data_IF_554270072524
#
_entry.id   IF_554270072524
#
_cell.length_a   1.000
_cell.length_b   1.000
_cell.length_c   1.000
_cell.angle_alpha   90.00
_cell.angle_beta   90.00
_cell.angle_gamma   90.00
#
_symmetry.space_group_name_H-M   'P 1'
#
loop_
_entity.id
_entity.type
_entity.pdbx_description
1 polymer ?
#
# COMPACT_ATOMS: atom_id res chain seq x y z
N UNK A 1 -41.99 17.76 -3.45
CA UNK A 1 -41.68 16.76 -2.26
C UNK A 1 -42.08 16.90 -0.86
N UNK A 2 -43.19 16.57 -0.26
CA UNK A 2 -43.20 17.05 1.38
C UNK A 2 -41.59 15.87 2.28
N UNK A 3 -41.00 16.62 2.77
CA UNK A 3 -40.02 16.08 3.21
C UNK A 3 -40.46 15.59 4.81
N UNK A 4 -40.66 14.55 5.01
CA UNK A 4 -40.65 14.14 6.17
C UNK A 4 -39.07 14.09 7.45
N UNK A 5 -39.81 15.16 8.42
CA UNK A 5 -38.37 14.57 9.66
C UNK A 5 -38.45 13.47 10.09
N UNK A 6 -37.48 12.98 10.64
CA UNK A 6 -37.06 11.29 11.24
C UNK A 6 -38.22 10.96 12.53
N UNK A 7 -38.55 10.19 13.00
CA UNK A 7 -39.02 9.73 14.00
C UNK A 7 -38.57 9.88 15.07
N UNK A 8 -39.13 10.69 16.20
CA UNK A 8 -37.82 10.59 17.66
C UNK A 8 -37.74 9.76 18.09
N UNK A 9 -38.37 8.33 18.35
CA UNK A 9 -37.77 7.77 18.54
C UNK A 9 -36.98 6.05 17.76
N UNK A 10 -36.64 6.97 16.42
CA UNK A 10 -35.76 6.36 15.92
C UNK A 10 -33.91 5.99 16.71
N UNK A 11 -33.78 7.31 17.40
CA UNK A 11 -32.47 6.92 18.01
C UNK A 11 -32.97 7.76 19.26
N UNK A 12 -31.98 6.45 19.96
CA UNK A 12 -32.37 6.42 22.22
C UNK A 12 -31.12 7.78 21.68
N UNK A 13 -30.89 9.19 22.17
CA UNK A 13 -29.93 9.70 22.53
C UNK A 13 -30.10 10.44 23.93
N UNK A 14 -28.64 10.22 24.64
CA UNK A 14 -28.37 10.33 26.14
C UNK A 14 -27.28 11.63 26.00
N UNK A 15 -27.07 12.33 27.17
CA UNK A 15 -26.04 13.27 27.00
C UNK A 15 -25.54 12.78 28.77
N UNK A 16 -24.30 12.88 28.55
CA UNK A 16 -23.16 12.68 29.64
C UNK A 16 -22.22 13.74 29.94
N UNK A 17 -21.70 14.30 31.16
CA UNK A 17 -20.48 15.45 31.27
C UNK A 17 -19.41 14.91 30.05
N UNK A 18 -19.34 16.20 29.26
CA UNK A 18 -18.25 15.72 28.15
C UNK A 18 -18.82 15.05 26.78
N UNK A 19 -19.46 14.64 26.26
CA UNK A 19 -20.21 13.71 25.20
C UNK A 19 -21.69 13.93 25.02
N UNK A 20 -21.92 13.05 24.00
CA UNK A 20 -23.42 12.58 23.64
C UNK A 20 -23.62 11.02 23.35
N UNK A 21 -24.27 10.05 23.94
CA UNK A 21 -24.39 9.09 22.79
C UNK A 21 -25.45 8.77 22.15
N UNK A 22 -25.55 7.94 21.10
CA UNK A 22 -27.01 7.70 19.95
C UNK A 22 -26.66 6.44 20.03
N UNK A 23 -27.53 5.72 20.53
CA UNK A 23 -28.42 4.54 20.75
C UNK A 23 -29.26 3.75 19.79
N UNK A 24 -29.50 2.91 19.19
CA UNK A 24 -30.46 2.39 18.25
C UNK A 24 -31.61 2.55 19.34
N UNK A 25 -32.58 3.41 19.01
CA UNK A 25 -34.51 3.06 19.11
C UNK A 25 -34.92 2.33 18.80
N UNK A 26 -36.00 2.92 17.65
CA UNK A 26 -36.10 1.83 16.60
C UNK A 26 -35.17 1.66 15.32
N UNK A 27 -34.34 2.15 15.45
CA UNK A 27 -33.22 2.47 14.14
C UNK A 27 -32.46 0.69 13.97
N UNK A 28 -32.50 0.91 12.96
CA UNK A 28 -31.38 -0.13 12.37
C UNK A 28 -29.98 -0.10 12.39
N UNK A 29 -29.08 -1.04 12.83
CA UNK A 29 -27.73 -0.70 12.66
C UNK A 29 -26.96 -0.10 11.99
N UNK A 30 -27.69 0.06 10.30
CA UNK A 30 -27.61 0.36 9.09
C UNK A 30 -27.88 2.22 9.52
N UNK A 31 -29.17 2.62 9.67
CA UNK A 31 -29.26 3.61 10.10
C UNK A 31 -28.51 4.40 11.02
N UNK A 32 -28.03 4.01 11.99
CA UNK A 32 -27.17 4.33 12.85
C UNK A 32 -25.77 4.90 12.33
N UNK A 33 -25.32 4.03 11.34
CA UNK A 33 -23.85 4.27 10.77
C UNK A 33 -24.33 5.08 9.56
N UNK A 34 -24.95 5.34 9.24
CA UNK A 34 -25.99 6.36 8.34
C UNK A 34 -25.83 7.79 8.88
N UNK A 35 -26.56 7.68 10.31
CA UNK A 35 -26.25 8.81 10.58
C UNK A 35 -24.99 9.67 11.13
N UNK A 36 -23.91 8.52 11.46
CA UNK A 36 -22.54 8.46 11.89
C UNK A 36 -21.76 8.77 10.51
N UNK A 37 -21.98 9.09 9.20
CA UNK A 37 -22.18 9.19 8.29
C UNK A 37 -22.09 10.40 7.75
N UNK A 38 -23.41 11.07 7.70
CA UNK A 38 -23.80 12.08 7.81
C UNK A 38 -23.60 13.45 8.86
N UNK A 39 -23.08 12.78 10.22
CA UNK A 39 -22.22 14.09 10.57
C UNK A 39 -20.91 13.93 10.26
N UNK A 40 -20.13 13.26 9.41
CA UNK A 40 -19.25 13.14 9.52
C UNK A 40 -19.36 14.56 8.18
N UNK A 41 -19.72 14.37 7.21
CA UNK A 41 -20.00 14.98 5.85
C UNK A 41 -20.55 16.08 6.18
N UNK A 42 -20.96 16.52 7.35
CA UNK A 42 -22.06 17.98 7.80
C UNK A 42 -21.10 18.95 7.97
N UNK A 43 -19.87 18.93 7.64
CA UNK A 43 -19.07 19.90 8.15
C UNK A 43 -18.74 20.32 9.48
N UNK A 44 -19.31 20.08 10.64
CA UNK A 44 -19.41 20.13 11.83
C UNK A 44 -18.51 19.18 12.47
N UNK A 45 -17.26 19.23 12.99
CA UNK A 45 -16.03 18.33 13.13
C UNK A 45 -16.67 18.03 14.74
N UNK A 46 -17.57 16.85 14.49
CA UNK A 46 -18.16 15.66 15.30
C UNK A 46 -16.74 14.87 15.28
N UNK A 47 -15.78 14.90 16.63
CA UNK A 47 -15.42 13.42 16.69
C UNK A 47 -16.30 12.52 17.39
N UNK A 48 -16.47 11.48 16.52
CA UNK A 48 -17.44 10.25 17.04
C UNK A 48 -16.47 9.30 17.15
N UNK A 49 -17.00 8.34 18.00
CA UNK A 49 -16.62 7.14 18.21
C UNK A 49 -17.85 5.91 17.86
N UNK A 50 -17.49 4.96 17.05
CA UNK A 50 -18.29 3.92 16.81
C UNK A 50 -18.26 2.71 17.75
N UNK A 51 -19.08 2.47 18.44
CA UNK A 51 -19.05 1.53 19.39
C UNK A 51 -19.73 0.19 18.86
N UNK A 52 -19.30 -1.09 18.74
CA UNK A 52 -19.48 -2.19 17.82
C UNK A 52 -19.91 -3.32 18.79
N UNK A 53 -20.67 -4.17 18.60
CA UNK A 53 -20.46 -5.52 19.84
C UNK A 53 -19.09 -7.06 19.25
N UNK A 54 -18.61 -7.15 19.19
CA UNK A 54 -18.04 -8.62 19.33
C UNK A 54 -18.47 -8.62 17.77
N UNK A 55 -17.56 -9.06 16.80
CA UNK A 55 -18.64 -9.87 15.81
C UNK A 55 -19.33 -8.98 14.63
N UNK A 56 -19.75 -7.87 15.50
CA UNK A 56 -21.11 -7.01 14.94
C UNK A 56 -20.17 -5.66 14.05
N UNK A 57 -20.88 -6.06 12.62
CA UNK A 57 -20.45 -5.52 11.23
C UNK A 57 -20.98 -4.19 11.15
N UNK A 58 -21.98 -3.54 12.39
CA UNK A 58 -22.43 -2.10 12.34
C UNK A 58 -22.57 -1.84 13.29
N UNK A 59 -22.20 -0.50 13.46
CA UNK A 59 -22.11 0.33 15.30
C UNK A 59 -23.33 0.59 15.66
N UNK A 60 -23.45 -0.11 16.94
CA UNK A 60 -24.66 -0.17 17.88
C UNK A 60 -24.51 1.27 18.99
N UNK A 61 -23.36 1.67 18.64
CA UNK A 61 -23.61 3.20 19.80
C UNK A 61 -22.81 4.06 19.09
N UNK A 62 -23.23 5.50 19.23
CA UNK A 62 -21.85 6.43 18.18
C UNK A 62 -22.02 7.77 19.73
N UNK A 63 -20.74 7.82 20.04
CA UNK A 63 -20.20 8.44 21.03
C UNK A 63 -19.61 9.43 20.35
N UNK A 64 -20.40 10.67 20.44
CA UNK A 64 -20.16 12.20 19.98
C UNK A 64 -19.52 12.92 21.33
N UNK A 65 -18.23 13.63 20.88
CA UNK A 65 -17.55 14.13 21.61
C UNK A 65 -17.36 15.77 20.91
N UNK A 66 -17.06 16.67 22.03
CA UNK A 66 -16.06 17.58 21.39
C UNK A 66 -17.51 19.11 21.96
N UNK A 67 -17.03 20.31 21.46
CA UNK A 67 -18.19 21.51 21.96
C UNK A 67 -19.26 21.68 21.17
N UNK A 68 -19.55 20.82 19.71
CA UNK A 68 -21.05 20.94 19.09
C UNK A 68 -21.59 19.83 19.29
N UNK A 69 -21.38 18.80 20.42
CA UNK A 69 -22.10 17.96 20.61
C UNK A 69 -23.32 18.06 21.33
N UNK A 70 -23.19 18.95 21.80
CA UNK A 70 -24.73 20.16 21.74
C UNK A 70 -25.78 20.02 20.85
N UNK A 71 -25.32 20.55 19.45
CA UNK A 71 -25.85 20.38 18.38
C UNK A 71 -26.61 19.21 17.98
N UNK A 72 -26.22 17.97 18.46
CA UNK A 72 -26.24 16.92 18.06
C UNK A 72 -27.66 16.75 18.09
N UNK A 73 -28.62 16.75 19.17
CA UNK A 73 -30.26 16.41 18.94
C UNK A 73 -31.27 17.56 17.86
N UNK A 74 -30.29 18.49 18.18
CA UNK A 74 -31.39 19.51 16.68
C UNK A 74 -30.48 19.30 15.38
N UNK A 75 -29.53 18.89 15.02
CA UNK A 75 -29.34 17.83 13.94
C UNK A 75 -29.91 16.79 13.61
N UNK A 76 -29.89 16.10 14.56
CA UNK A 76 -30.68 14.68 14.50
C UNK A 76 -32.33 14.88 14.02
N UNK A 77 -32.52 16.32 14.62
CA UNK A 77 -34.51 16.47 14.55
C UNK A 77 -34.76 17.09 13.29
N UNK A 78 -33.71 17.65 13.09
CA UNK A 78 -33.49 18.38 11.36
C UNK A 78 -33.07 17.33 10.25
N UNK A 79 -32.90 16.02 10.80
CA UNK A 79 -32.52 14.95 9.64
C UNK A 79 -33.56 14.71 8.94
N UNK A 80 -33.57 14.78 7.50
CA UNK A 80 -34.69 13.92 6.55
C UNK A 80 -34.39 12.72 6.36
N UNK A 81 -35.97 11.63 6.50
CA UNK A 81 -35.54 10.44 6.13
C UNK A 81 -35.31 10.51 5.31
N UNK A 82 -35.43 10.56 3.95
CA UNK A 82 -34.89 10.39 2.68
C UNK A 82 -33.21 10.38 2.71
N UNK A 83 -32.68 11.31 3.23
CA UNK A 83 -31.05 11.54 3.38
C UNK A 83 -30.48 10.59 4.27
N UNK A 84 -31.21 10.18 5.27
CA UNK A 84 -30.99 8.95 5.75
C UNK A 84 -30.97 7.67 5.43
N UNK A 85 -32.12 6.81 4.43
CA UNK A 85 -32.44 5.82 3.71
C UNK A 85 -31.50 5.85 2.66
N UNK A 86 -30.92 6.82 1.71
CA UNK A 86 -30.20 7.48 0.56
C UNK A 86 -28.76 6.53 1.28
N UNK A 87 -28.66 7.52 2.38
CA UNK A 87 -26.87 6.79 2.81
C UNK A 87 -26.84 5.55 3.60
N UNK A 88 -28.43 4.92 3.71
CA UNK A 88 -28.29 3.76 4.46
C UNK A 88 -27.80 2.60 3.51
N UNK A 89 -28.55 2.78 1.61
CA UNK A 89 -28.26 2.18 0.69
C UNK A 89 -26.99 2.40 0.26
N UNK A 90 -26.45 3.39 0.38
CA UNK A 90 -24.77 3.52 -0.08
C UNK A 90 -23.97 2.66 1.07
N UNK A 91 -23.92 2.82 1.83
CA UNK A 91 -23.35 1.82 2.74
C UNK A 91 -23.53 0.55 2.43
N UNK A 92 -24.80 -0.41 2.57
CA UNK A 92 -25.20 -1.29 2.96
C UNK A 92 -24.46 -1.64 1.13
N UNK A 93 -24.43 -0.76 -0.18
CA UNK A 93 -24.73 -1.31 -1.23
C UNK A 93 -22.66 -1.70 -1.35
N UNK A 94 -22.42 -0.29 -0.43
CA UNK A 94 -20.92 -0.44 -0.38
C UNK A 94 -20.22 -1.51 -0.07
N UNK A 95 -20.70 -2.20 1.18
CA UNK A 95 -20.44 -3.28 1.88
C UNK A 95 -20.44 -4.40 1.35
N UNK A 96 -21.24 -4.70 0.94
CA UNK A 96 -22.06 -5.93 -0.26
C UNK A 96 -21.05 -5.85 -1.52
N UNK A 97 -20.72 -4.86 -2.22
CA UNK A 97 -19.23 -4.96 -2.70
C UNK A 97 -18.06 -5.14 -2.68
N UNK A 98 -17.64 -5.05 -0.97
CA UNK A 98 -16.31 -5.21 -0.30
C UNK A 98 -16.84 -6.51 -0.09
N UNK A 99 -17.74 -6.76 0.55
CA UNK A 99 -17.69 -8.45 0.68
C UNK A 99 -17.59 -9.50 -0.20
N UNK A 100 -18.59 -9.26 -1.64
CA UNK A 100 -18.57 -10.14 -3.02
C UNK A 100 -16.79 -9.63 -3.33
N UNK A 101 -16.25 -8.62 -3.40
CA UNK A 101 -14.42 -8.66 -4.10
C UNK A 101 -13.71 -9.12 -2.85
N UNK A 102 -13.91 -9.46 -1.46
CA UNK A 102 -13.35 -10.15 -0.57
C UNK A 102 -13.18 -11.77 -0.99
N UNK A 103 -14.77 -12.37 -1.15
CA UNK A 103 -15.60 -13.74 -1.66
C UNK A 103 -14.33 -13.78 -2.85
N UNK A 104 -14.70 -13.17 -3.76
CA UNK A 104 -14.00 -13.29 -5.19
C UNK A 104 -12.64 -13.45 -5.12
N UNK A 105 -11.68 -12.57 -4.21
CA UNK A 105 -10.52 -12.80 -3.63
C UNK A 105 -9.89 -14.17 -3.51
N UNK A 106 -10.85 -14.32 -2.24
CA UNK A 106 -10.57 -15.62 -2.09
C UNK A 106 -10.54 -17.36 -2.10
N UNK A 107 -11.93 -17.04 -3.47
CA UNK A 107 -12.37 -17.74 -4.20
C UNK A 107 -10.86 -17.99 -5.25
N UNK A 108 -10.44 -16.97 -6.12
CA UNK A 108 -9.42 -16.92 -6.55
C UNK A 108 -8.04 -17.16 -6.44
N UNK A 109 -8.22 -16.87 -4.82
CA UNK A 109 -6.82 -17.82 -4.78
C UNK A 109 -6.79 -19.24 -4.08
N UNK A 110 -7.86 -19.57 -3.93
CA UNK A 110 -8.10 -21.18 -3.45
C UNK A 110 -8.18 -21.86 -5.01
N UNK A 111 -8.57 -21.45 -5.83
CA UNK A 111 -8.30 -21.43 -7.45
C UNK A 111 -6.78 -21.91 -7.86
N UNK A 112 -5.76 -20.38 -7.61
CA UNK A 112 -4.40 -20.82 -7.43
C UNK A 112 -3.84 -21.96 -7.07
N UNK A 113 -4.40 -22.04 -5.42
CA UNK A 113 -3.38 -23.49 -5.28
C UNK A 113 -3.58 -24.82 -5.19
N UNK A 114 -4.98 -25.02 -5.85
CA UNK A 114 -5.67 -25.89 -6.35
C UNK A 114 -4.89 -26.40 -8.09
N UNK A 115 -4.09 -25.19 -8.50
CA UNK A 115 -3.71 -25.46 -10.21
C UNK A 115 -2.31 -26.10 -9.95
N UNK A 116 -2.12 -27.37 -10.98
CA UNK A 116 -0.94 -27.98 -11.42
C UNK A 116 -0.14 -26.58 -11.66
N UNK A 117 0.98 -26.88 -11.63
CA UNK A 117 2.33 -26.24 -12.15
C UNK A 117 2.23 -25.83 -13.33
N UNK A 118 1.68 -27.01 -14.30
CA UNK A 118 1.66 -26.89 -15.77
C UNK A 118 0.46 -25.56 -15.84
N UNK A 119 -0.55 -25.70 -15.39
CA UNK A 119 -2.01 -24.54 -15.17
C UNK A 119 -1.56 -23.17 -15.07
N UNK A 120 -0.63 -23.38 -13.73
CA UNK A 120 -0.38 -22.11 -13.34
C UNK A 120 0.81 -21.46 -14.43
N UNK A 121 1.44 -22.16 -14.60
CA UNK A 121 2.47 -21.53 -16.02
C UNK A 121 1.73 -21.35 -17.20
N UNK A 122 0.69 -21.91 -17.72
CA UNK A 122 -0.36 -21.19 -18.50
C UNK A 122 -1.37 -19.74 -18.08
N UNK A 123 -1.41 -19.54 -16.79
CA UNK A 123 -2.26 -18.71 -16.48
C UNK A 123 -0.88 -17.51 -15.85
N UNK A 124 0.17 -17.65 -15.81
CA UNK A 124 1.28 -17.07 -15.45
C UNK A 124 1.83 -16.57 -16.67
N UNK A 125 2.20 -17.35 -18.27
CA UNK A 125 2.47 -16.75 -19.60
C UNK A 125 1.17 -15.52 -20.29
N UNK A 126 -0.27 -16.10 -19.86
CA UNK A 126 -1.33 -15.22 -20.02
C UNK A 126 -1.44 -13.40 -19.27
N UNK A 127 -1.26 -13.73 -18.19
CA UNK A 127 -1.53 -12.72 -17.29
C UNK A 127 0.21 -11.39 -18.12
N UNK A 128 1.06 -12.23 -18.46
CA UNK A 128 2.32 -11.32 -18.99
C UNK A 128 1.75 -10.85 -20.55
N UNK A 129 0.87 -11.14 -21.17
CA UNK A 129 0.65 -10.96 -21.99
C UNK A 129 1.74 -11.43 -23.35
N UNK A 130 2.29 -12.43 -23.14
CA UNK A 130 3.18 -13.02 -23.37
C UNK A 130 4.69 -12.88 -23.69
N UNK A 131 5.48 -11.61 -22.98
CA UNK A 131 6.50 -11.22 -22.92
C UNK A 131 7.60 -12.00 -21.94
N UNK A 132 6.83 -12.66 -21.05
CA UNK A 132 7.72 -13.58 -20.35
C UNK A 132 7.13 -15.54 -21.48
N UNK A 133 8.28 -16.13 -21.12
CA UNK A 133 7.95 -17.49 -21.26
C UNK A 133 8.67 -18.49 -20.20
N UNK A 134 7.55 -19.54 -19.97
CA UNK A 134 7.99 -20.71 -18.61
C UNK A 134 8.05 -22.04 -19.37
N UNK A 135 9.51 -22.51 -18.76
CA UNK A 135 9.97 -23.62 -18.94
C UNK A 135 9.30 -24.49 -17.88
N UNK A 136 9.06 -25.33 -17.64
CA UNK A 136 9.08 -26.49 -16.79
C UNK A 136 9.90 -27.91 -16.85
N UNK A 137 10.91 -27.80 -15.87
CA UNK A 137 11.33 -28.72 -15.96
C UNK A 137 11.20 -29.48 -14.29
N UNK A 138 10.26 -30.14 -14.09
CA UNK A 138 9.93 -30.90 -12.40
C UNK A 138 11.09 -30.55 -11.90
N UNK A 139 10.96 -30.19 -10.87
CA UNK A 139 10.03 -29.73 -9.55
C UNK A 139 10.05 -27.88 -10.04
N UNK A 140 10.84 -27.49 -10.87
CA UNK A 140 11.30 -25.89 -10.81
C UNK A 140 10.51 -25.00 -12.11
N UNK A 141 9.85 -24.46 -11.43
CA UNK A 141 9.42 -23.05 -12.51
C UNK A 141 10.40 -22.17 -13.00
N UNK A 142 10.91 -22.51 -14.46
CA UNK A 142 11.82 -21.38 -14.83
C UNK A 142 10.78 -20.02 -15.96
N UNK A 143 11.07 -19.23 -15.70
CA UNK A 143 11.15 -18.22 -16.33
C UNK A 143 12.06 -17.03 -17.19
N UNK A 144 11.44 -16.90 -18.84
CA UNK A 144 12.54 -16.64 -19.67
C UNK A 144 12.25 -15.39 -20.07
N UNK A 145 12.54 -14.28 -20.08
CA UNK A 145 12.65 -13.17 -20.60
C UNK A 145 12.67 -12.97 -22.49
N UNK A 146 11.63 -12.62 -23.31
CA UNK A 146 12.21 -12.39 -24.59
C UNK A 146 13.10 -11.22 -24.94
N UNK A 147 12.97 -10.25 -24.39
CA UNK A 147 13.40 -9.00 -24.41
C UNK A 147 13.78 -8.60 -22.69
N UNK A 148 14.61 -7.47 -22.95
CA UNK A 148 15.39 -6.76 -21.74
C UNK A 148 13.83 -6.35 -20.52
N UNK A 149 13.85 -6.51 -19.19
CA UNK A 149 12.36 -6.01 -18.54
C UNK A 149 13.46 -4.54 -17.71
N UNK A 150 12.31 -3.95 -17.91
CA UNK A 150 12.18 -2.60 -16.91
C UNK A 150 12.86 -3.10 -15.62
N UNK A 151 13.50 -2.59 -15.06
CA UNK A 151 14.30 -2.91 -13.50
C UNK A 151 13.93 -3.27 -12.47
N UNK A 152 12.47 -1.84 -12.62
CA UNK A 152 11.52 -2.66 -11.30
C UNK A 152 10.98 -3.91 -11.58
N UNK A 153 10.57 -4.28 -13.17
CA UNK A 153 10.17 -5.70 -12.51
C UNK A 153 10.96 -6.68 -12.75
N UNK A 154 12.34 -6.53 -13.31
CA UNK A 154 13.37 -7.51 -13.22
C UNK A 154 13.77 -7.43 -11.52
N UNK A 155 13.57 -6.27 -10.68
CA UNK A 155 14.23 -6.40 -9.60
C UNK A 155 12.64 -7.41 -9.12
N UNK A 156 11.65 -6.61 -8.97
CA UNK A 156 10.28 -7.37 -8.43
C UNK A 156 10.41 -9.52 -8.61
N UNK A 157 10.55 -9.64 -10.07
CA UNK A 157 11.08 -11.24 -10.06
C UNK A 157 11.63 -11.43 -9.24
N UNK A 158 13.50 -11.19 -9.47
CA UNK A 158 14.52 -11.80 -8.65
C UNK A 158 13.93 -11.58 -7.26
N UNK A 159 13.14 -10.87 -6.45
CA UNK A 159 12.68 -11.02 -5.08
C UNK A 159 11.96 -12.44 -4.67
N UNK A 160 11.56 -12.83 -6.08
CA UNK A 160 10.62 -14.08 -5.57
C UNK A 160 11.23 -15.19 -6.19
N UNK A 161 12.07 -15.16 -7.38
CA UNK A 161 12.69 -16.01 -7.72
C UNK A 161 14.24 -16.14 -7.84
N UNK A 162 15.15 -16.95 -8.03
CA UNK A 162 16.24 -16.85 -7.97
C UNK A 162 17.04 -16.47 -9.72
N UNK A 163 17.89 -15.73 -9.63
CA UNK A 163 18.09 -15.12 -11.24
C UNK A 163 19.52 -16.01 -11.82
N UNK A 164 19.52 -16.16 -12.52
CA UNK A 164 20.73 -17.19 -13.13
C UNK A 164 21.35 -15.60 -14.24
N UNK A 165 22.18 -15.31 -14.16
CA UNK A 165 22.65 -14.48 -14.95
C UNK A 165 23.30 -14.99 -15.99
N UNK A 166 23.86 -16.12 -16.23
CA UNK A 166 24.21 -16.89 -17.65
C UNK A 166 23.64 -17.26 -18.45
N UNK A 167 22.43 -18.16 -18.02
CA UNK A 167 21.22 -18.70 -19.00
C UNK A 167 20.21 -17.12 -19.15
N UNK A 168 20.42 -15.82 -18.37
CA UNK A 168 18.98 -15.16 -18.53
C UNK A 168 17.83 -15.92 -17.87
N UNK A 169 17.61 -16.56 -16.80
CA UNK A 169 16.89 -17.26 -16.55
C UNK A 169 16.23 -16.62 -14.96
N UNK A 170 14.64 -16.62 -14.46
CA UNK A 170 14.48 -16.87 -13.29
C UNK A 170 13.83 -18.36 -12.79
N UNK A 171 14.27 -18.32 -11.87
CA UNK A 171 13.81 -19.62 -11.53
C UNK A 171 13.13 -20.07 -9.97
N UNK A 172 12.03 -20.84 -9.89
CA UNK A 172 11.54 -20.92 -8.61
C UNK A 172 11.47 -22.23 -8.14
N UNK A 173 11.84 -22.55 -6.83
CA UNK A 173 11.66 -24.22 -6.72
C UNK A 173 10.25 -23.98 -5.64
N UNK A 174 9.60 -24.99 -5.65
CA UNK A 174 8.57 -25.14 -4.78
C UNK A 174 7.57 -24.23 -4.78
N UNK A 175 7.10 -23.76 -5.76
CA UNK A 175 6.02 -22.49 -5.65
C UNK A 175 5.02 -23.25 -4.60
N UNK A 176 5.09 -22.18 -3.48
CA UNK A 176 3.91 -22.32 -2.68
C UNK A 176 2.55 -21.44 -2.57
N UNK A 177 1.17 -21.32 -2.31
CA UNK A 177 0.38 -20.49 -2.32
C UNK A 177 0.68 -19.21 -2.69
N UNK A 178 1.51 -18.55 -1.61
CA UNK A 178 1.93 -16.59 -1.88
C UNK A 178 2.67 -16.54 -3.13
N UNK A 179 3.86 -17.63 -3.19
CA UNK A 179 4.68 -17.45 -4.26
C UNK A 179 4.25 -17.60 -5.56
N UNK A 180 3.30 -18.01 -5.56
CA UNK A 180 2.40 -17.80 -6.77
C UNK A 180 1.35 -16.78 -7.26
N UNK A 181 0.47 -16.27 -5.20
CA UNK A 181 -0.08 -15.59 -5.77
C UNK A 181 0.79 -14.04 -6.33
N UNK A 182 1.87 -14.10 -5.40
CA UNK A 182 3.39 -13.12 -6.07
C UNK A 182 3.25 -12.80 -7.49
N UNK A 183 3.69 -14.08 -7.89
CA UNK A 183 4.12 -13.75 -9.19
C UNK A 183 3.11 -13.60 -10.44
N UNK A 184 1.86 -14.01 -10.19
CA UNK A 184 0.47 -13.60 -10.75
C UNK A 184 0.19 -11.94 -11.05
N UNK A 185 0.68 -11.39 -9.74
CA UNK A 185 0.77 -9.55 -9.41
C UNK A 185 1.71 -9.35 -10.31
N UNK A 186 2.93 -9.79 -10.14
CA UNK A 186 3.93 -9.49 -11.08
C UNK A 186 3.99 -9.66 -12.64
N UNK A 187 2.88 -10.68 -13.45
CA UNK A 187 2.87 -11.34 -14.14
C UNK A 187 1.99 -9.98 -14.78
N UNK A 188 0.94 -9.20 -14.00
CA UNK A 188 0.20 -8.84 -14.40
C UNK A 188 0.71 -7.22 -14.80
N UNK A 189 1.44 -6.99 -14.25
CA UNK A 189 2.39 -5.62 -13.67
C UNK A 189 2.68 -5.44 -15.14
N UNK A 190 3.84 -6.60 -15.42
CA UNK A 190 4.63 -6.97 -16.43
C UNK A 190 3.90 -6.82 -17.81
N UNK A 191 2.71 -8.06 -17.95
CA UNK A 191 1.21 -7.53 -19.12
C UNK A 191 0.86 -6.06 -19.57
N UNK A 192 1.05 -5.42 -18.17
CA UNK A 192 0.47 -3.54 -18.63
C UNK A 192 1.38 -3.21 -18.93
N UNK A 193 2.86 -3.47 -18.39
CA UNK A 193 3.92 -2.31 -18.48
C UNK A 193 4.75 -2.16 -20.14
N UNK A 194 3.93 -0.74 -20.77
CA UNK A 194 4.45 -0.77 -22.21
C UNK A 194 5.66 0.11 -22.29
N UNK A 195 6.27 -0.16 -21.07
CA UNK A 195 7.97 0.45 -21.29
C UNK A 195 8.87 -0.51 -21.93
N UNK A 196 9.39 -0.38 -22.96
CA UNK A 196 10.93 -1.38 -23.52
C UNK A 196 11.62 -0.70 -22.87
N UNK A 197 12.69 -1.70 -22.83
CA UNK A 197 14.14 -1.13 -21.97
C UNK A 197 14.99 -1.54 -23.55
N UNK A 198 16.23 -0.94 -23.78
CA UNK A 198 17.40 -1.20 -24.19
C UNK A 198 18.38 -1.35 -23.60
N UNK A 199 19.71 -1.45 -24.37
CA UNK A 199 20.28 -2.00 -23.89
C UNK A 199 21.47 -0.33 -23.67
N UNK A 200 21.47 0.24 -24.68
CA UNK A 200 21.56 1.73 -24.02
C UNK A 200 20.98 2.01 -22.94
N UNK A 201 20.24 2.18 -22.41
CA UNK A 201 19.42 2.30 -21.07
C UNK A 201 19.92 2.00 -20.07
N UNK A 202 20.21 0.60 -20.10
CA UNK A 202 20.83 -0.22 -19.11
C UNK A 202 22.80 0.45 -19.02
N UNK A 203 23.69 0.56 -19.96
CA UNK A 203 24.58 1.50 -20.09
C UNK A 203 24.63 2.81 -19.63
N UNK A 204 23.71 3.57 -20.15
CA UNK A 204 23.29 4.97 -19.41
C UNK A 204 22.99 4.80 -18.18
N UNK A 205 22.44 3.90 -17.61
CA UNK A 205 22.15 3.79 -16.21
C UNK A 205 23.17 3.25 -15.09
N UNK A 206 24.30 2.56 -15.62
CA UNK A 206 25.33 1.70 -15.15
C UNK A 206 26.99 3.06 -15.11
N UNK A 207 27.18 4.04 -16.00
CA UNK A 207 27.55 5.04 -16.42
C UNK A 207 26.94 6.39 -15.56
N UNK A 208 25.68 6.34 -14.97
CA UNK A 208 25.19 7.48 -13.88
C UNK A 208 25.62 6.90 -12.53
N UNK A 209 25.69 5.64 -12.99
CA UNK A 209 25.88 4.58 -10.86
C UNK A 209 27.48 4.80 -10.77
N UNK A 210 28.23 4.75 -11.84
CA UNK A 210 29.74 4.73 -12.01
C UNK A 210 29.69 6.23 -11.81
N UNK A 211 29.61 7.22 -12.10
CA UNK A 211 29.55 8.57 -11.87
C UNK A 211 29.20 8.90 -10.64
N UNK A 212 27.89 8.56 -10.40
CA UNK A 212 27.29 8.91 -8.30
C UNK A 212 28.50 8.30 -7.79
N UNK A 213 28.83 6.98 -7.79
CA UNK A 213 29.93 6.63 -6.70
C UNK A 213 31.16 7.01 -6.71
N UNK A 214 31.75 7.69 -7.97
CA UNK A 214 32.75 7.83 -8.10
C UNK A 214 32.57 9.47 -7.63
N UNK A 215 31.45 10.38 -7.51
CA UNK A 215 31.22 11.76 -7.23
C UNK A 215 31.25 11.37 -5.52
N UNK A 216 30.55 10.52 -5.12
CA UNK A 216 30.37 9.91 -3.72
C UNK A 216 31.39 9.77 -2.99
N UNK A 217 32.53 8.71 -3.48
CA UNK A 217 33.52 8.01 -3.16
C UNK A 217 35.06 8.40 -3.59
N UNK A 218 34.76 9.55 -4.75
CA UNK A 218 36.38 10.05 -5.22
C UNK A 218 37.10 11.08 -4.56
N UNK A 219 38.23 11.65 -4.60
CA UNK A 219 38.53 12.55 -4.26
C UNK A 219 38.10 14.00 -4.01
N UNK A 220 37.56 14.68 -2.80
CA UNK A 220 37.62 15.85 -2.41
C UNK A 220 38.79 16.46 -2.55
N UNK A 221 38.48 17.86 -3.58
CA UNK A 221 39.53 18.76 -3.40
C UNK A 221 39.41 19.89 -2.52
N UNK A 222 39.77 19.31 -1.36
CA UNK A 222 39.09 20.33 0.17
C UNK A 222 40.28 19.52 0.76
N UNK A 223 41.03 20.41 1.88
CA UNK A 223 41.83 19.77 3.30
C UNK A 223 41.17 19.53 4.21
N UNK A 224 42.35 19.05 5.11
CA UNK A 224 41.03 18.49 6.62
C UNK A 224 40.76 19.47 7.67
N UNK A 225 41.50 20.96 7.54
CA UNK A 225 40.74 22.16 8.10
C UNK A 225 39.56 22.51 7.53
N UNK A 226 39.27 22.60 6.19
CA UNK A 226 38.35 23.24 4.96
C UNK A 226 36.66 21.90 5.59
N UNK A 227 37.36 20.80 5.10
CA UNK A 227 36.55 19.68 5.69
C UNK A 227 35.79 19.54 7.19
N UNK A 228 36.71 19.86 7.96
CA UNK A 228 36.67 20.10 9.44
C UNK A 228 35.38 21.11 9.77
N UNK A 229 35.25 22.16 8.91
CA UNK A 229 35.09 23.34 9.49
C UNK A 229 33.89 23.21 8.95
N UNK A 230 33.39 22.84 7.60
CA UNK A 230 32.35 23.06 6.64
C UNK A 230 31.08 21.57 7.07
N UNK A 231 32.01 20.36 7.79
CA UNK A 231 31.05 18.98 7.95
C UNK A 231 31.16 18.51 9.20
N UNK A 232 32.25 19.57 9.91
CA UNK A 232 32.64 18.62 11.31
C UNK A 232 33.59 17.59 11.34
N UNK A 233 34.56 17.87 12.52
CA UNK A 233 35.96 17.19 12.75
C UNK A 233 36.14 15.87 12.14
N UNK A 234 34.40 15.07 12.88
CA UNK A 234 34.43 13.65 13.31
C UNK A 234 34.29 13.01 11.76
N UNK A 235 33.81 13.86 10.61
CA UNK A 235 33.13 13.13 9.23
C UNK A 235 34.36 13.46 8.58
N UNK A 236 35.17 14.70 8.55
CA UNK A 236 36.25 15.20 8.34
C UNK A 236 37.37 13.93 8.26
N UNK A 237 37.54 13.10 9.31
CA UNK A 237 38.65 12.39 9.87
C UNK A 237 37.73 11.08 9.28
N UNK A 238 36.82 10.48 9.09
CA UNK A 238 36.14 9.80 7.89
C UNK A 238 36.57 9.51 6.26
N UNK A 239 36.81 10.91 6.02
CA UNK A 239 37.05 11.28 4.75
C UNK A 239 38.47 11.30 4.42
N UNK A 240 39.41 11.48 5.45
CA UNK A 240 40.75 11.90 5.54
C UNK A 240 41.19 9.84 5.73
N UNK A 241 40.68 9.20 6.50
CA UNK A 241 40.84 7.52 6.28
C UNK A 241 40.35 7.04 5.21
N UNK A 242 39.63 7.55 4.47
CA UNK A 242 39.74 6.98 3.46
C UNK A 242 40.33 7.53 1.97
N UNK A 243 41.06 8.53 2.41
CA UNK A 243 42.14 8.94 1.19
C UNK A 243 41.14 9.74 0.43
N UNK A 244 40.29 10.93 0.83
CA UNK A 244 39.33 11.09 0.16
C UNK A 244 39.75 12.68 0.19
N UNK A 245 40.50 13.16 0.98
CA UNK A 245 40.96 14.55 1.34
C UNK A 245 42.37 15.05 0.77
N UNK A 246 42.39 16.27 -0.09
CA UNK A 246 43.69 16.33 -0.44
C UNK A 246 45.16 16.20 0.09
N UNK A 247 44.97 15.78 1.45
CA UNK A 247 45.93 15.59 2.55
C UNK A 247 46.28 14.24 2.20
N UNK A 248 47.23 13.14 2.64
CA UNK A 248 47.57 12.33 2.51
C UNK A 248 47.18 11.61 4.21
N UNK A 249 46.20 10.36 3.71
CA UNK A 249 45.76 9.60 4.99
C UNK A 249 46.60 8.92 6.19
N UNK A 250 48.24 8.96 5.53
CA UNK A 250 49.26 8.91 6.87
C UNK A 250 49.19 10.04 7.54
N UNK A 251 48.64 11.07 7.51
CA UNK A 251 49.06 13.15 7.97
C UNK A 251 47.54 12.81 9.38
N UNK A 252 46.65 11.58 9.15
CA UNK A 252 45.97 11.61 10.33
C UNK A 252 46.64 11.81 12.19
N UNK A 253 47.52 11.44 12.25
CA UNK A 253 48.15 11.34 13.77
C UNK A 253 48.17 13.06 14.54
N UNK A 254 48.07 13.87 13.17
CA UNK A 254 48.10 15.34 13.46
C UNK A 254 46.91 16.02 13.70
N UNK A 255 46.16 14.72 13.80
CA UNK A 255 44.21 15.56 14.13
C UNK A 255 43.61 14.33 15.37
N UNK A 256 44.36 13.65 15.80
CA UNK A 256 43.69 13.25 16.43
C UNK A 256 44.17 13.32 17.86
#
# INVERSE_FOLDING_TARGET
>A
MMTHPIPQDLFAITTYPGYITVARGTATPQQLAALGTLLEQSSRLFSFFEIRHPGGSWPETLRVRGPKSRELPSFVANLEVESLEVEVERLVHGKRQFELQVEAEEAFEAQVERKSLFEFAAMFCERTNGKLKVKLYQPDFVVTAAELLPVTHFKALARVTTYNGARREFSAKSLDKFDRLKLLKIADKIGKSTKKVTKEDILARRERIRAKKSADTGPLDMDFWEASEDFGKAQALVWMRQGRLTEPASDIWKYL
#
